data_IF_197585887708
#
_entry.id   IF_197585887708
#
_cell.length_a   1.000
_cell.length_b   1.000
_cell.length_c   1.000
_cell.angle_alpha   90.00
_cell.angle_beta   90.00
_cell.angle_gamma   90.00
#
_symmetry.space_group_name_H-M   'P 1'
#
loop_
_entity.id
_entity.type
_entity.pdbx_description
1 polymer ?
#
# COMPACT_ATOMS: atom_id res chain seq x y z
N UNK A 1 -59.21 32.09 32.83
CA UNK A 1 -58.94 31.18 32.49
C UNK A 1 -58.32 30.77 31.26
N UNK A 2 -57.08 30.85 31.30
CA UNK A 2 -56.13 30.33 30.29
C UNK A 2 -56.52 28.97 29.89
N UNK A 3 -56.53 28.25 28.68
CA UNK A 3 -56.01 26.94 28.48
C UNK A 3 -54.91 26.08 29.03
N UNK A 4 -54.98 24.91 29.36
CA UNK A 4 -54.12 23.93 29.21
C UNK A 4 -53.19 23.88 28.43
N UNK A 5 -51.73 24.13 28.59
CA UNK A 5 -50.56 23.66 27.59
C UNK A 5 -50.43 22.41 27.69
N UNK A 6 -50.46 21.41 26.32
CA UNK A 6 -50.27 20.06 26.37
C UNK A 6 -48.76 19.93 26.81
N UNK A 7 -48.02 19.37 27.82
CA UNK A 7 -46.53 18.83 27.49
C UNK A 7 -46.43 17.68 26.91
N UNK A 8 -45.19 18.30 25.64
CA UNK A 8 -44.98 17.04 24.45
C UNK A 8 -43.85 16.44 25.58
N UNK A 9 -43.88 14.90 25.05
CA UNK A 9 -43.00 14.21 25.83
C UNK A 9 -41.66 14.28 24.95
N UNK A 10 -40.56 15.40 25.08
CA UNK A 10 -39.48 16.02 24.83
C UNK A 10 -38.08 14.74 25.77
N UNK A 11 -38.09 13.71 25.25
CA UNK A 11 -37.06 12.34 25.69
C UNK A 11 -36.43 11.63 24.80
N UNK A 12 -35.64 12.74 24.43
CA UNK A 12 -34.51 11.96 23.89
C UNK A 12 -34.07 10.96 24.82
N UNK A 13 -33.47 9.93 24.57
CA UNK A 13 -33.06 8.67 25.80
C UNK A 13 -31.88 9.04 26.19
N UNK A 14 -31.05 9.76 27.49
CA UNK A 14 -30.54 9.95 27.87
C UNK A 14 -29.27 8.83 27.81
N UNK A 15 -28.18 9.07 26.95
CA UNK A 15 -27.35 8.30 26.93
C UNK A 15 -26.32 7.93 27.89
N UNK A 16 -27.09 6.94 28.71
CA UNK A 16 -26.70 6.09 29.90
C UNK A 16 -25.70 5.39 29.20
N UNK A 17 -24.46 5.73 29.78
CA UNK A 17 -23.39 4.46 29.52
C UNK A 17 -23.56 3.42 30.55
N UNK A 18 -23.62 2.50 30.11
CA UNK A 18 -24.48 1.18 30.70
C UNK A 18 -23.23 0.32 30.99
N UNK A 19 -22.27 0.51 30.30
CA UNK A 19 -21.30 -0.63 30.60
C UNK A 19 -21.42 -2.05 29.58
N UNK A 20 -22.54 -1.78 28.68
CA UNK A 20 -22.80 -3.32 27.91
C UNK A 20 -23.35 -3.36 26.91
N UNK A 21 -22.81 -3.85 25.85
CA UNK A 21 -23.62 -3.56 24.54
C UNK A 21 -25.03 -4.52 24.41
N UNK A 22 -25.59 -3.44 23.63
CA UNK A 22 -27.19 -3.77 23.08
C UNK A 22 -27.09 -4.89 22.24
N UNK A 23 -26.28 -5.39 22.07
CA UNK A 23 -25.91 -6.26 20.78
C UNK A 23 -25.82 -7.90 21.50
N UNK A 24 -26.25 -9.00 21.63
CA UNK A 24 -25.73 -10.09 22.26
C UNK A 24 -24.63 -10.51 22.02
N UNK A 25 -23.66 -10.43 22.63
CA UNK A 25 -22.17 -10.89 22.29
C UNK A 25 -21.98 -12.59 22.15
N UNK A 26 -22.83 -13.11 22.93
CA UNK A 26 -22.70 -14.62 22.59
C UNK A 26 -23.09 -15.06 21.36
N UNK A 27 -23.94 -13.94 20.47
CA UNK A 27 -23.86 -14.21 18.90
C UNK A 27 -22.99 -14.03 17.70
N UNK A 28 -22.58 -12.83 18.13
CA UNK A 28 -21.22 -11.96 18.00
C UNK A 28 -19.75 -13.20 17.67
N UNK A 29 -19.76 -13.63 18.79
CA UNK A 29 -18.70 -14.89 18.97
C UNK A 29 -18.70 -16.12 18.07
N UNK A 30 -20.26 -16.01 17.77
CA UNK A 30 -20.43 -17.47 16.55
C UNK A 30 -20.49 -16.64 15.38
N UNK A 31 -20.46 -15.71 14.80
CA UNK A 31 -20.72 -14.97 13.47
C UNK A 31 -19.03 -14.99 13.08
N UNK A 32 -18.24 -14.27 14.50
CA UNK A 32 -16.88 -14.10 14.09
C UNK A 32 -16.22 -15.10 13.72
N UNK A 33 -16.43 -16.75 14.14
CA UNK A 33 -15.80 -17.66 14.37
C UNK A 33 -16.26 -18.54 12.95
N UNK A 34 -17.56 -18.19 11.99
CA UNK A 34 -17.76 -18.24 10.60
C UNK A 34 -16.67 -18.43 9.56
N UNK A 35 -15.79 -17.07 9.79
CA UNK A 35 -15.12 -17.04 9.43
C UNK A 35 -13.25 -17.73 9.23
N UNK A 36 -13.47 -18.12 8.46
CA UNK A 36 -11.60 -19.10 7.94
C UNK A 36 -10.37 -18.79 8.50
N UNK A 37 -10.35 -17.23 8.22
CA UNK A 37 -9.29 -16.47 8.43
C UNK A 37 -8.94 -15.92 9.72
N UNK A 38 -9.73 -16.47 11.03
CA UNK A 38 -10.14 -15.95 12.35
C UNK A 38 -9.93 -17.00 13.18
N UNK A 39 -8.64 -16.93 13.44
CA UNK A 39 -8.06 -18.46 14.41
C UNK A 39 -8.73 -18.20 15.73
N UNK A 40 -8.35 -16.80 16.48
CA UNK A 40 -8.56 -16.86 17.55
C UNK A 40 -8.88 -15.26 18.23
N UNK A 41 -10.25 -15.09 18.86
CA UNK A 41 -10.89 -13.56 18.79
C UNK A 41 -11.07 -13.31 20.61
N UNK A 42 -10.14 -12.49 21.00
CA UNK A 42 -10.12 -12.34 22.18
C UNK A 42 -11.46 -11.90 22.57
N UNK A 43 -12.04 -11.68 24.36
CA UNK A 43 -13.18 -11.26 25.05
C UNK A 43 -13.68 -9.65 24.26
N UNK A 44 -12.48 -9.03 24.70
CA UNK A 44 -12.47 -7.50 24.80
C UNK A 44 -12.56 -6.99 23.18
N UNK A 45 -11.65 -8.05 22.50
CA UNK A 45 -11.92 -7.75 20.86
C UNK A 45 -13.66 -7.74 20.58
N UNK A 46 -14.21 -9.12 20.75
CA UNK A 46 -15.70 -9.28 20.70
C UNK A 46 -16.22 -8.01 21.21
N UNK A 47 -15.87 -7.39 22.38
CA UNK A 47 -16.61 -6.27 22.59
C UNK A 47 -16.67 -4.85 22.20
N UNK A 48 -15.70 -4.71 21.79
CA UNK A 48 -15.45 -3.47 20.90
C UNK A 48 -15.55 -3.52 19.61
N UNK A 49 -15.85 -5.04 19.12
CA UNK A 49 -16.18 -5.28 17.62
C UNK A 49 -18.08 -4.99 17.73
N UNK A 50 -18.43 -5.37 18.92
CA UNK A 50 -20.06 -5.22 19.19
C UNK A 50 -20.32 -3.68 19.32
N UNK A 51 -19.26 -3.08 20.00
CA UNK A 51 -19.68 -1.33 20.01
C UNK A 51 -19.49 -0.94 18.39
N UNK A 52 -18.47 -1.07 17.60
CA UNK A 52 -18.21 -0.51 16.50
C UNK A 52 -19.60 -1.12 15.26
N UNK A 53 -20.15 -2.48 15.41
CA UNK A 53 -21.12 -2.68 15.02
C UNK A 53 -22.51 -1.82 15.49
N UNK A 54 -22.87 -1.35 16.37
CA UNK A 54 -23.82 -0.55 17.02
C UNK A 54 -23.26 0.82 16.31
N UNK A 55 -22.79 1.66 16.52
CA UNK A 55 -22.02 2.77 16.02
C UNK A 55 -22.50 2.98 14.61
N UNK A 56 -21.48 1.59 13.74
CA UNK A 56 -21.72 1.34 12.55
C UNK A 56 -23.25 1.51 11.76
N UNK A 57 -24.51 0.88 12.41
CA UNK A 57 -26.00 0.76 12.41
C UNK A 57 -26.62 1.99 12.35
N UNK A 58 -26.20 3.03 13.89
CA UNK A 58 -26.53 4.06 13.97
C UNK A 58 -26.22 5.46 12.83
N UNK A 59 -24.74 5.19 12.19
CA UNK A 59 -24.35 5.66 11.03
C UNK A 59 -25.06 5.48 9.67
N UNK A 60 -25.62 4.30 9.55
CA UNK A 60 -26.12 3.89 8.27
C UNK A 60 -27.67 4.06 8.23
N UNK A 61 -27.97 4.06 9.61
CA UNK A 61 -29.42 4.65 9.71
C UNK A 61 -29.56 6.14 9.61
N UNK A 62 -28.37 6.75 10.19
CA UNK A 62 -28.72 8.19 9.55
C UNK A 62 -28.24 8.49 8.46
N UNK A 63 -27.80 8.08 7.62
CA UNK A 63 -27.78 8.39 6.32
C UNK A 63 -28.51 7.89 5.26
N UNK A 64 -29.56 6.46 5.66
CA UNK A 64 -30.58 6.60 5.18
C UNK A 64 -31.52 7.61 5.49
N UNK A 65 -31.68 7.67 6.62
CA UNK A 65 -32.52 9.49 6.99
C UNK A 65 -32.70 10.47 6.12
N UNK A 66 -30.59 10.73 6.30
CA UNK A 66 -30.93 11.95 5.32
C UNK A 66 -31.19 11.97 4.12
N UNK A 67 -31.18 10.64 3.31
CA UNK A 67 -31.88 10.26 2.32
C UNK A 67 -32.82 10.80 1.93
N UNK A 68 -34.01 10.38 2.57
CA UNK A 68 -35.31 10.50 3.23
C UNK A 68 -35.59 11.89 3.34
N UNK A 69 -34.73 12.68 4.26
CA UNK A 69 -34.85 14.23 4.41
C UNK A 69 -34.73 15.21 2.89
N UNK A 70 -33.88 14.47 2.47
CA UNK A 70 -33.85 15.23 1.08
C UNK A 70 -34.51 15.09 -0.65
N UNK A 71 -35.66 13.86 -0.01
CA UNK A 71 -36.88 14.18 -1.01
C UNK A 71 -37.52 15.21 -0.50
N UNK A 72 -38.17 15.14 -1.72
CA UNK A 72 -39.91 16.77 -2.30
C UNK A 72 -40.74 16.48 -1.07
N UNK A 73 -40.57 14.99 -0.45
CA UNK A 73 -41.74 14.72 0.67
C UNK A 73 -41.17 13.85 1.39
N UNK A 74 -40.69 14.01 2.79
CA UNK A 74 -39.76 13.53 3.79
C UNK A 74 -40.98 12.82 4.69
N UNK A 75 -40.66 11.43 4.22
CA UNK A 75 -41.00 10.33 5.08
C UNK A 75 -40.55 10.02 6.39
N UNK A 76 -41.55 9.86 7.41
CA UNK A 76 -41.06 9.53 9.04
C UNK A 76 -39.99 7.77 8.43
N UNK A 77 -40.80 6.77 7.85
CA UNK A 77 -40.42 5.50 7.73
C UNK A 77 -38.87 5.27 6.51
N UNK A 78 -37.98 4.97 6.96
CA UNK A 78 -36.91 4.85 5.65
C UNK A 78 -36.95 3.16 5.27
N UNK A 79 -37.01 3.52 4.05
CA UNK A 79 -37.52 2.22 2.98
C UNK A 79 -36.30 1.60 2.69
N UNK A 80 -36.10 0.26 2.16
CA UNK A 80 -35.00 -0.04 1.23
C UNK A 80 -34.22 0.73 0.39
N UNK A 81 -35.10 1.72 -0.45
CA UNK A 81 -34.56 2.26 -1.16
C UNK A 81 -33.59 3.74 -0.99
N UNK A 82 -34.29 3.94 0.34
CA UNK A 82 -33.12 5.04 0.93
C UNK A 82 -32.09 4.57 1.14
N UNK A 83 -31.72 3.30 2.00
CA UNK A 83 -30.02 2.80 2.04
C UNK A 83 -29.36 2.14 0.95
N UNK A 84 -30.29 1.93 0.14
CA UNK A 84 -29.90 1.46 -1.61
C UNK A 84 -29.28 2.38 -1.99
N UNK A 85 -30.03 3.75 -1.83
CA UNK A 85 -29.52 5.57 -2.67
C UNK A 85 -28.57 5.83 -1.74
N UNK A 86 -28.19 5.85 -0.18
CA UNK A 86 -27.21 5.81 0.40
C UNK A 86 -26.22 5.66 0.09
N UNK A 87 -26.30 3.91 0.02
CA UNK A 87 -24.34 3.43 0.07
C UNK A 87 -24.16 3.77 -1.31
N UNK A 88 -25.12 4.37 -2.38
CA UNK A 88 -24.57 3.87 -3.36
C UNK A 88 -23.94 5.56 -4.12
N UNK A 89 -24.41 6.26 -2.73
CA UNK A 89 -23.72 8.10 -2.88
C UNK A 89 -22.17 8.23 -2.09
N UNK A 90 -22.59 7.12 -0.97
CA UNK A 90 -21.46 7.94 0.09
C UNK A 90 -20.25 6.35 -0.33
N UNK A 91 -19.21 7.31 -0.84
CA UNK A 91 -18.12 6.08 -0.96
C UNK A 91 -17.66 5.56 0.16
N UNK A 92 -17.72 5.77 1.24
CA UNK A 92 -17.67 4.85 2.58
C UNK A 92 -18.18 3.97 2.87
N UNK A 93 -19.34 3.63 2.31
CA UNK A 93 -20.59 2.93 2.47
C UNK A 93 -20.34 1.89 0.92
N UNK A 94 -19.32 2.10 0.01
CA UNK A 94 -19.42 1.49 -1.13
C UNK A 94 -18.77 -0.13 -0.68
N UNK A 95 -18.28 -0.48 0.49
CA UNK A 95 -18.00 -1.67 0.71
C UNK A 95 -19.32 -2.53 0.67
N UNK A 96 -20.71 -1.67 1.02
CA UNK A 96 -21.75 -2.51 0.98
C UNK A 96 -22.47 -2.74 -0.16
N UNK A 97 -22.11 -2.73 -1.57
CA UNK A 97 -22.65 -2.28 -2.42
C UNK A 97 -23.51 -3.66 -2.99
N UNK A 98 -21.95 -4.85 -2.40
CA UNK A 98 -22.81 -6.36 -2.82
C UNK A 98 -24.10 -6.61 -2.03
N UNK A 99 -23.55 -5.88 -0.72
CA UNK A 99 -25.07 -6.65 0.10
C UNK A 99 -26.22 -5.69 0.13
N UNK A 100 -26.25 -4.73 -0.09
CA UNK A 100 -27.28 -3.78 -0.23
C UNK A 100 -27.28 -2.93 -1.76
N UNK A 101 -27.24 -3.76 -2.91
CA UNK A 101 -27.80 -3.74 -4.49
C UNK A 101 -28.65 -2.31 -4.53
N UNK A 102 -28.57 -1.65 -5.30
CA UNK A 102 -29.91 -1.12 -6.09
C UNK A 102 -30.90 -1.60 -6.80
N UNK A 103 -32.46 -1.73 -6.43
CA UNK A 103 -33.17 -2.65 -6.79
C UNK A 103 -33.09 -1.95 -8.16
N UNK A 104 -33.32 -2.71 -9.37
CA UNK A 104 -33.77 -2.79 -10.35
C UNK A 104 -35.09 -3.83 -11.25
N UNK A 105 -35.70 -3.00 -12.61
CA UNK A 105 -36.47 -3.89 -12.71
C UNK A 105 -36.04 -4.70 -13.33
N UNK A 106 -36.54 -6.60 -13.51
CA UNK A 106 -36.21 -7.58 -14.44
C UNK A 106 -36.01 -7.23 -15.28
N UNK A 107 -36.88 -6.29 -16.23
CA UNK A 107 -36.82 -6.01 -17.41
C UNK A 107 -35.12 -5.18 -17.63
N UNK A 108 -35.09 -4.39 -16.55
CA UNK A 108 -33.55 -3.70 -16.96
C UNK A 108 -32.33 -4.29 -16.67
N UNK A 109 -32.19 -5.43 -15.72
CA UNK A 109 -31.63 -6.26 -15.59
C UNK A 109 -30.93 -6.80 -16.82
N UNK A 110 -31.77 -7.77 -17.22
CA UNK A 110 -31.86 -8.30 -18.83
C UNK A 110 -31.23 -7.33 -19.71
N UNK A 111 -31.91 -6.20 -20.04
CA UNK A 111 -31.41 -5.10 -20.71
C UNK A 111 -30.09 -4.67 -20.56
N UNK A 112 -29.29 -4.71 -19.24
CA UNK A 112 -28.15 -4.89 -18.76
C UNK A 112 -26.85 -5.53 -19.09
N UNK A 113 -27.90 -6.97 -18.09
CA UNK A 113 -26.34 -8.29 -18.69
C UNK A 113 -26.59 -8.36 -20.37
N UNK A 114 -27.62 -8.04 -20.87
CA UNK A 114 -27.42 -7.98 -22.67
C UNK A 114 -26.50 -7.25 -23.11
N UNK A 115 -25.98 -5.63 -22.51
CA UNK A 115 -25.26 -4.97 -23.20
C UNK A 115 -24.16 -5.21 -22.48
N UNK A 116 -23.56 -5.60 -20.93
CA UNK A 116 -22.55 -5.88 -20.70
C UNK A 116 -21.97 -7.22 -21.60
N UNK A 117 -22.98 -8.32 -21.81
CA UNK A 117 -22.39 -9.45 -22.44
C UNK A 117 -21.66 -8.82 -24.09
N UNK A 118 -22.74 -7.49 -24.41
CA UNK A 118 -22.06 -7.40 -26.06
C UNK A 118 -20.84 -5.99 -26.02
N UNK A 119 -20.61 -5.65 -24.73
CA UNK A 119 -19.55 -4.64 -25.01
C UNK A 119 -18.20 -5.72 -24.26
N UNK A 120 -18.46 -7.37 -23.31
CA UNK A 120 -17.57 -7.91 -23.39
C UNK A 120 -17.33 -8.64 -24.67
N UNK A 121 -18.03 -8.80 -25.66
CA UNK A 121 -17.82 -9.50 -26.99
C UNK A 121 -17.11 -8.35 -27.58
N UNK A 122 -17.45 -7.19 -27.96
CA UNK A 122 -16.64 -5.71 -28.40
C UNK A 122 -15.02 -5.82 -28.41
N UNK A 123 -15.19 -5.80 -26.41
CA UNK A 123 -13.49 -6.28 -25.83
C UNK A 123 -12.88 -7.01 -26.35
N UNK A 124 -13.39 -7.94 -26.36
CA UNK A 124 -12.53 -9.39 -26.69
C UNK A 124 -12.56 -9.43 -28.10
N UNK A 125 -13.17 -8.40 -29.28
CA UNK A 125 -12.79 -8.38 -30.65
C UNK A 125 -11.50 -7.18 -30.30
N UNK A 126 -11.88 -6.29 -29.97
CA UNK A 126 -10.53 -5.32 -30.18
C UNK A 126 -9.01 -5.92 -29.36
N UNK A 127 -8.97 -6.85 -28.49
CA UNK A 127 -7.79 -7.08 -28.13
C UNK A 127 -7.16 -8.46 -28.87
N UNK A 128 -6.66 -8.18 -29.69
CA UNK A 128 -5.67 -9.11 -30.54
C UNK A 128 -3.96 -9.01 -30.09
N UNK A 129 -3.64 -9.43 -29.21
CA UNK A 129 -2.25 -9.57 -29.24
C UNK A 129 -1.51 -10.41 -30.71
N UNK A 130 -0.30 -10.23 -31.41
CA UNK A 130 0.38 -10.31 -32.39
C UNK A 130 0.47 -12.31 -32.66
N UNK A 131 -0.12 -13.09 -31.49
CA UNK A 131 0.17 -14.21 -31.57
C UNK A 131 -1.09 -14.94 -31.28
N UNK A 132 -1.88 -15.28 -32.43
CA UNK A 132 -3.67 -15.69 -32.21
C UNK A 132 -3.30 -16.95 -31.42
N UNK A 133 -3.69 -17.07 -30.27
CA UNK A 133 -4.38 -17.78 -29.62
C UNK A 133 -5.02 -17.46 -28.43
N UNK A 134 -6.41 -18.18 -28.24
CA UNK A 134 -7.24 -17.23 -27.11
C UNK A 134 -7.23 -17.68 -26.33
N UNK A 135 -7.05 -17.39 -25.16
CA UNK A 135 -6.89 -18.36 -23.39
C UNK A 135 -8.69 -18.66 -23.09
N UNK A 136 -8.36 -19.86 -22.73
CA UNK A 136 -9.48 -20.24 -22.49
C UNK A 136 -9.90 -19.97 -20.76
N UNK A 137 -11.33 -18.98 -20.86
CA UNK A 137 -11.72 -18.72 -19.34
C UNK A 137 -12.04 -19.49 -18.16
N UNK A 138 -11.56 -19.99 -17.45
CA UNK A 138 -11.85 -20.11 -15.74
C UNK A 138 -11.47 -19.22 -15.01
N UNK A 139 -12.64 -18.70 -14.10
CA UNK A 139 -12.39 -18.56 -12.75
C UNK A 139 -12.70 -17.23 -12.74
N UNK A 140 -13.27 -16.40 -11.99
CA UNK A 140 -13.52 -15.29 -11.21
C UNK A 140 -11.66 -14.76 -10.60
N UNK A 141 -12.46 -13.54 -10.92
CA UNK A 141 -11.31 -12.40 -10.75
C UNK A 141 -11.23 -11.03 -10.81
N UNK A 142 -12.70 -10.79 -9.70
CA UNK A 142 -12.73 -8.79 -9.90
C UNK A 142 -11.56 -8.71 -9.21
N UNK A 143 -10.39 -7.95 -10.16
CA UNK A 143 -9.92 -7.01 -9.65
C UNK A 143 -9.74 -5.43 -9.94
N UNK A 144 -10.13 -4.49 -8.80
CA UNK A 144 -10.81 -3.65 -9.12
C UNK A 144 -9.41 -2.08 -9.58
N UNK A 145 -9.27 -1.86 -10.93
CA UNK A 145 -8.95 -0.78 -11.65
C UNK A 145 -9.24 0.51 -10.92
N UNK A 146 -8.43 1.18 -10.12
CA UNK A 146 -8.47 2.74 -9.61
C UNK A 146 -8.33 3.36 -10.84
N UNK A 147 -8.75 4.08 -11.50
CA UNK A 147 -9.13 5.02 -12.34
C UNK A 147 -7.72 6.30 -11.59
N UNK A 148 -6.73 6.43 -12.38
CA UNK A 148 -5.93 7.68 -11.87
C UNK A 148 -6.00 8.27 -12.00
N UNK A 149 -6.71 9.64 -11.36
CA UNK A 149 -6.99 11.09 -11.89
C UNK A 149 -5.71 11.81 -11.98
N UNK A 150 -5.61 12.65 -13.00
CA UNK A 150 -4.16 13.18 -13.31
C UNK A 150 -4.76 14.64 -12.84
N UNK A 151 -3.99 15.41 -11.46
CA UNK A 151 -3.96 16.43 -11.38
C UNK A 151 -3.32 17.72 -12.15
N UNK A 152 -3.69 18.61 -12.33
CA UNK A 152 -3.34 19.82 -13.04
C UNK A 152 -1.71 20.65 -12.77
N UNK A 153 -1.05 20.39 -13.24
CA UNK A 153 0.79 21.05 -12.81
C UNK A 153 0.37 22.57 -13.32
N UNK A 154 0.83 23.10 -11.78
CA UNK A 154 0.93 24.63 -11.49
C UNK A 154 1.81 24.89 -12.33
N UNK A 155 2.73 25.48 -13.39
CA UNK A 155 3.49 26.22 -13.74
C UNK A 155 4.14 27.65 -13.31
N UNK A 156 4.61 27.69 -11.98
CA UNK A 156 5.14 28.96 -11.58
C UNK A 156 6.05 29.60 -12.42
N UNK A 157 5.74 30.57 -13.27
CA UNK A 157 6.52 31.73 -14.10
C UNK A 157 7.10 32.45 -13.25
N UNK A 158 8.46 32.45 -13.50
CA UNK A 158 9.26 33.35 -12.79
C UNK A 158 10.05 34.27 -13.78
N UNK A 159 8.94 35.65 -13.71
CA UNK A 159 9.74 36.45 -15.00
C UNK A 159 10.86 37.78 -14.34
N UNK A 160 12.03 37.04 -14.42
CA UNK A 160 13.34 37.69 -14.37
C UNK A 160 13.81 38.34 -15.66
N UNK A 161 13.12 39.96 -15.58
CA UNK A 161 13.84 41.45 -16.15
C UNK A 161 14.70 41.22 -16.00
N UNK A 162 15.46 40.80 -16.68
CA UNK A 162 17.18 41.15 -16.97
C UNK A 162 17.05 42.50 -17.85
N UNK A 163 17.36 43.66 -17.93
CA UNK A 163 17.66 45.09 -18.32
C UNK A 163 19.41 45.16 -18.14
N UNK A 164 19.91 44.96 -19.01
CA UNK A 164 21.14 45.50 -19.25
C UNK A 164 21.14 47.19 -19.94
N UNK A 165 21.29 47.61 -19.61
CA UNK A 165 21.52 49.04 -20.09
C UNK A 165 23.25 49.41 -19.66
N UNK A 166 23.60 49.56 -20.53
CA UNK A 166 24.87 50.26 -20.62
C UNK A 166 25.08 51.27 -20.34
N UNK A 167 26.12 52.40 -19.72
CA UNK A 167 26.82 53.44 -19.68
C UNK A 167 26.99 54.49 -20.50
N UNK A 168 26.18 55.70 -20.12
CA UNK A 168 26.49 56.65 -21.26
C UNK A 168 26.85 58.21 -20.07
N UNK A 169 27.64 58.65 -19.26
CA UNK A 169 27.94 59.78 -19.12
C UNK A 169 27.85 61.07 -20.19
N UNK A 170 26.69 61.96 -20.10
CA UNK A 170 26.37 62.94 -20.46
C UNK A 170 25.74 64.26 -19.23
N UNK A 171 27.08 65.08 -19.27
CA UNK A 171 27.54 66.10 -19.09
C UNK A 171 26.45 67.17 -18.74
N UNK A 172 26.19 68.23 -17.82
CA UNK A 172 25.83 69.69 -17.42
C UNK A 172 24.81 70.41 -18.44
N UNK A 173 24.07 71.14 -17.85
CA UNK A 173 23.49 71.84 -17.46
C UNK A 173 21.84 72.64 -18.57
N UNK A 174 21.13 73.14 -17.88
CA UNK A 174 20.28 74.07 -18.60
C UNK A 174 19.31 74.63 -17.67
N UNK A 175 19.33 76.04 -17.49
CA UNK A 175 18.90 77.13 -16.77
C UNK A 175 16.97 77.17 -17.27
N UNK A 176 16.34 77.22 -16.03
CA UNK A 176 15.02 77.25 -16.41
C UNK A 176 14.48 78.86 -15.72
N UNK A 177 13.66 79.33 -16.85
CA UNK A 177 12.75 80.88 -16.47
C UNK A 177 11.27 80.41 -16.38
N UNK A 178 11.35 81.51 -15.16
CA UNK A 178 9.80 81.73 -14.31
C UNK A 178 8.77 82.02 -14.56
N UNK A 179 8.68 82.90 -15.83
CA UNK A 179 7.31 82.99 -16.57
C UNK A 179 7.38 82.67 -18.00
N UNK A 180 6.25 81.62 -18.31
CA UNK A 180 5.25 81.07 -19.40
C UNK A 180 5.58 79.59 -20.13
N UNK A 181 3.95 79.60 -19.77
CA UNK A 181 3.32 78.37 -20.61
C UNK A 181 4.07 77.06 -20.84
N UNK A 182 2.47 76.15 -19.85
CA UNK A 182 2.40 74.65 -20.34
C UNK A 182 3.98 73.71 -20.75
N UNK A 183 4.66 73.41 -19.86
CA UNK A 183 5.85 72.66 -19.67
C UNK A 183 5.36 71.09 -19.70
N UNK A 184 5.33 70.78 -20.86
CA UNK A 184 5.50 68.73 -20.71
C UNK A 184 6.50 68.50 -19.39
N UNK A 185 6.31 67.63 -19.36
CA UNK A 185 7.07 67.23 -18.78
C UNK A 185 8.00 65.95 -19.11
N UNK A 186 8.88 67.09 -19.68
CA UNK A 186 10.08 65.71 -21.05
C UNK A 186 9.98 64.31 -20.41
N UNK A 187 9.50 63.20 -20.41
CA UNK A 187 9.59 62.09 -20.51
C UNK A 187 10.96 61.36 -20.42
N UNK A 188 11.92 62.17 -20.93
CA UNK A 188 13.18 62.06 -20.70
C UNK A 188 13.93 62.88 -19.62
N UNK A 189 13.62 63.80 -18.64
CA UNK A 189 14.18 63.97 -17.06
C UNK A 189 13.69 62.72 -16.35
N UNK A 190 14.69 62.05 -16.40
CA UNK A 190 14.86 61.31 -14.84
C UNK A 190 14.69 61.58 -13.95
N UNK A 191 14.00 60.92 -12.95
CA UNK A 191 13.32 61.57 -11.37
C UNK A 191 14.63 61.30 -10.64
N UNK A 192 14.75 61.58 -9.65
CA UNK A 192 16.45 61.90 -9.23
C UNK A 192 16.03 60.16 -7.93
N UNK A 193 17.11 59.18 -8.32
CA UNK A 193 17.33 57.93 -7.59
C UNK A 193 18.08 57.69 -6.13
N UNK A 194 18.48 58.51 -6.43
CA UNK A 194 20.12 58.61 -5.93
C UNK A 194 19.70 57.76 -4.29
N UNK A 195 18.35 57.70 -3.60
CA UNK A 195 18.11 57.47 -1.81
C UNK A 195 18.00 56.34 -2.55
N UNK A 196 17.75 55.80 -3.41
CA UNK A 196 17.66 53.67 -3.59
C UNK A 196 18.85 53.44 -4.49
N UNK A 197 19.67 54.16 -5.30
CA UNK A 197 21.41 53.85 -6.12
C UNK A 197 21.93 53.22 -4.51
N UNK A 198 22.69 52.37 -5.31
CA UNK A 198 23.57 51.44 -4.13
C UNK A 198 24.93 52.74 -4.20
N UNK A 199 25.47 52.86 -3.45
CA UNK A 199 27.09 53.89 -3.68
C UNK A 199 28.17 52.51 -3.86
N UNK A 200 27.85 51.39 -3.83
CA UNK A 200 29.31 50.28 -4.05
C UNK A 200 29.16 49.95 -5.19
N UNK A 201 30.43 49.14 -6.25
CA UNK A 201 30.46 48.75 -6.96
C UNK A 201 29.47 47.93 -7.42
N UNK A 202 28.74 47.95 -8.82
CA UNK A 202 27.68 47.09 -9.33
C UNK A 202 28.19 45.99 -9.22
N UNK A 203 29.20 44.88 -9.36
CA UNK A 203 30.13 43.68 -8.88
C UNK A 203 29.91 43.10 -7.32
N UNK A 204 29.64 44.16 -6.37
CA UNK A 204 30.02 43.27 -4.67
C UNK A 204 28.09 43.15 -4.80
N UNK A 205 27.96 44.17 -5.07
CA UNK A 205 26.13 43.99 -5.03
C UNK A 205 25.40 43.03 -5.31
N UNK A 206 25.81 42.73 -6.77
CA UNK A 206 25.47 41.19 -7.31
C UNK A 206 25.86 40.09 -6.71
N UNK A 207 27.27 40.07 -6.83
CA UNK A 207 27.97 38.64 -5.30
C UNK A 207 27.01 38.34 -4.05
N UNK A 208 26.60 39.97 -3.58
CA UNK A 208 25.77 39.83 -2.05
C UNK A 208 24.35 38.85 -2.92
N UNK A 209 23.86 39.56 -3.53
CA UNK A 209 22.64 39.18 -4.25
C UNK A 209 22.33 37.49 -4.54
N UNK A 210 23.32 36.81 -5.40
CA UNK A 210 23.75 35.83 -5.94
C UNK A 210 23.87 34.66 -4.93
N UNK A 211 24.61 35.05 -3.45
CA UNK A 211 25.19 34.61 -2.19
C UNK A 211 23.63 34.86 -1.58
N UNK A 212 22.57 34.95 -1.45
CA UNK A 212 21.55 35.37 -0.54
C UNK A 212 20.65 34.37 -1.60
N UNK A 213 20.53 34.60 -2.83
CA UNK A 213 19.40 33.99 -3.62
C UNK A 213 20.02 32.41 -3.64
N UNK A 214 21.07 31.98 -3.77
CA UNK A 214 22.10 30.94 -3.86
C UNK A 214 21.97 30.45 -2.13
N UNK A 215 22.12 30.95 -1.04
CA UNK A 215 22.01 30.40 0.51
C UNK A 215 20.44 30.08 0.09
N UNK A 216 19.45 30.46 0.29
CA UNK A 216 18.08 30.34 0.06
C UNK A 216 17.43 29.25 -0.86
N UNK A 217 18.61 29.05 -2.31
CA UNK A 217 18.32 27.98 -3.01
C UNK A 217 18.69 26.62 -2.35
N UNK A 218 19.90 26.91 -1.38
CA UNK A 218 20.89 25.65 -1.12
C UNK A 218 19.30 25.03 -0.08
N UNK A 219 19.18 25.65 0.93
CA UNK A 219 18.12 25.52 1.95
C UNK A 219 16.96 25.04 1.69
N UNK A 220 16.43 25.47 0.73
CA UNK A 220 15.35 25.18 0.17
C UNK A 220 15.17 23.69 -0.84
N UNK A 221 16.84 23.25 -0.89
CA UNK A 221 16.96 22.10 -1.77
C UNK A 221 17.18 20.64 -0.82
N UNK A 222 17.69 21.40 0.40
CA UNK A 222 17.74 20.66 1.61
C UNK A 222 16.36 19.97 1.94
N UNK A 223 15.26 21.05 2.30
CA UNK A 223 14.56 21.08 2.84
C UNK A 223 13.38 20.21 1.72
N UNK A 224 13.70 20.41 0.56
CA UNK A 224 12.79 19.51 -0.52
C UNK A 224 12.67 18.34 -0.36
N UNK A 225 14.53 17.61 -0.03
CA UNK A 225 15.27 16.71 -0.27
C UNK A 225 14.77 15.78 1.01
N UNK A 226 14.64 16.12 2.42
CA UNK A 226 14.36 16.03 3.58
C UNK A 226 12.67 15.82 3.38
N UNK A 227 12.00 16.11 3.10
CA UNK A 227 11.01 15.98 2.73
C UNK A 227 10.28 15.14 1.90
N UNK A 228 10.95 14.60 0.88
CA UNK A 228 10.71 13.38 -0.34
C UNK A 228 11.39 12.25 0.68
N UNK A 229 12.07 12.27 1.10
CA UNK A 229 13.06 11.09 2.21
C UNK A 229 12.38 10.86 2.89
N UNK A 230 11.46 11.56 3.99
CA UNK A 230 10.97 11.14 4.79
C UNK A 230 9.49 10.30 4.26
N UNK A 231 8.90 10.91 3.01
CA UNK A 231 7.86 10.13 2.16
C UNK A 231 8.34 8.77 1.76
N UNK A 232 9.42 8.53 1.55
CA UNK A 232 10.09 7.23 0.68
C UNK A 232 10.36 6.32 2.40
N UNK A 233 11.15 6.54 3.26
CA UNK A 233 10.75 5.90 4.23
C UNK A 233 9.52 5.74 4.84
N UNK A 234 8.76 6.38 5.57
CA UNK A 234 7.62 5.80 5.65
C UNK A 234 6.62 5.17 4.71
N UNK A 235 7.18 4.96 3.65
CA UNK A 235 6.80 3.77 2.36
C UNK A 235 7.57 2.60 2.39
N UNK A 236 8.81 2.28 3.11
CA UNK A 236 9.42 1.30 3.61
C UNK A 236 9.08 0.59 4.54
N UNK A 237 10.28 -0.71 4.19
CA UNK A 237 10.18 -1.56 5.68
C UNK A 237 9.57 -0.66 7.43
N UNK A 238 8.76 -1.08 7.71
CA UNK A 238 8.69 -0.75 9.12
C UNK A 238 9.63 -1.63 10.07
N UNK A 239 9.38 -0.75 11.58
CA UNK A 239 10.28 -1.30 12.17
C UNK A 239 9.91 -2.72 12.51
N UNK A 240 8.88 -3.08 13.12
CA UNK A 240 8.23 -4.22 13.01
C UNK A 240 8.92 -5.48 12.41
N UNK A 241 8.72 -5.07 10.91
CA UNK A 241 9.36 -5.99 9.85
C UNK A 241 10.62 -6.35 10.27
N UNK A 242 11.29 -5.28 10.21
CA UNK A 242 13.18 -5.43 10.42
C UNK A 242 13.19 -6.15 11.78
N UNK A 243 12.43 -6.05 12.78
CA UNK A 243 12.18 -6.68 14.24
C UNK A 243 12.61 -8.25 13.89
N UNK A 244 11.74 -8.60 13.31
CA UNK A 244 11.44 -9.91 12.95
C UNK A 244 12.34 -10.68 11.93
N UNK A 245 13.80 -9.90 11.37
CA UNK A 245 14.51 -10.25 10.66
C UNK A 245 15.72 -11.25 11.24
N UNK A 246 15.26 -11.60 12.71
CA UNK A 246 16.18 -12.44 13.28
C UNK A 246 15.41 -13.45 13.98
N UNK A 247 15.09 -14.51 13.02
CA UNK A 247 14.52 -15.73 14.41
C UNK A 247 15.45 -16.70 14.75
N UNK A 248 15.34 -16.55 16.44
CA UNK A 248 15.58 -17.97 17.17
C UNK A 248 14.91 -18.96 17.35
N UNK A 249 15.74 -20.13 17.19
CA UNK A 249 14.87 -21.05 17.43
C UNK A 249 15.92 -22.45 18.49
N UNK A 250 14.97 -23.29 19.16
CA UNK A 250 15.49 -24.07 19.96
C UNK A 250 15.87 -25.62 18.91
N UNK A 251 16.55 -25.62 19.07
CA UNK A 251 17.16 -27.33 18.58
C UNK A 251 16.59 -28.53 19.28
N UNK A 252 16.98 -28.29 20.25
CA UNK A 252 15.84 -29.65 21.49
C UNK A 252 14.26 -29.45 21.53
N UNK A 253 13.76 -28.62 20.13
CA UNK A 253 12.65 -29.15 20.36
C UNK A 253 12.40 -29.91 18.67
N UNK A 254 13.08 -29.92 17.74
CA UNK A 254 13.26 -31.06 16.66
C UNK A 254 14.03 -31.88 16.90
N UNK A 255 13.13 -33.59 16.86
CA UNK A 255 13.49 -34.77 16.87
C UNK A 255 14.09 -34.79 15.26
N UNK A 256 15.30 -36.39 15.52
CA UNK A 256 15.74 -36.65 14.37
C UNK A 256 14.43 -36.93 13.60
N UNK A 257 15.10 -37.16 11.93
CA UNK A 257 14.45 -37.39 10.59
C UNK A 257 13.39 -36.83 10.75
N UNK A 258 12.76 -35.49 11.32
CA UNK A 258 11.61 -34.11 10.90
C UNK A 258 12.05 -33.21 10.77
N UNK A 259 11.24 -32.74 9.56
CA UNK A 259 11.04 -31.58 9.12
C UNK A 259 10.03 -30.53 9.72
N UNK A 260 10.75 -29.26 10.53
CA UNK A 260 9.85 -28.60 11.29
C UNK A 260 9.61 -26.99 9.72
N UNK A 261 8.58 -26.61 9.73
CA UNK A 261 7.79 -24.83 8.86
C UNK A 261 7.92 -23.94 9.56
N UNK A 262 9.11 -22.97 9.52
CA UNK A 262 9.10 -21.67 10.33
C UNK A 262 8.88 -20.54 9.60
N UNK A 263 8.32 -19.59 9.39
CA UNK A 263 8.00 -18.21 8.66
C UNK A 263 9.04 -17.40 9.11
N UNK A 264 10.11 -17.04 8.54
CA UNK A 264 11.10 -15.78 8.84
C UNK A 264 10.90 -15.37 7.50
N UNK A 265 10.70 -13.68 7.43
CA UNK A 265 10.61 -12.88 6.26
C UNK A 265 9.45 -12.71 5.70
N UNK A 266 8.30 -13.31 5.63
CA UNK A 266 7.50 -13.79 5.04
C UNK A 266 7.33 -15.36 4.34
N UNK A 267 8.49 -15.89 4.63
CA UNK A 267 8.97 -16.78 3.57
C UNK A 267 8.89 -18.25 4.33
N UNK A 268 8.46 -19.57 3.83
CA UNK A 268 8.43 -20.51 4.81
C UNK A 268 10.57 -20.97 4.73
N UNK A 269 10.86 -21.12 6.02
CA UNK A 269 12.36 -21.97 6.18
C UNK A 269 12.04 -23.29 6.50
N UNK A 270 12.96 -24.05 5.84
CA UNK A 270 12.51 -25.89 6.46
C UNK A 270 14.09 -26.08 6.98
N UNK A 271 13.97 -26.34 8.61
CA UNK A 271 14.41 -27.24 9.29
C UNK A 271 14.55 -28.19 9.42
N UNK A 272 15.49 -29.14 8.79
CA UNK A 272 15.75 -31.00 9.26
C UNK A 272 16.51 -30.99 9.97
N UNK A 273 16.39 -31.94 11.19
CA UNK A 273 17.04 -32.93 11.70
C UNK A 273 17.79 -34.10 10.81
N UNK A 274 18.76 -33.92 9.94
CA UNK A 274 18.87 -34.96 9.66
C UNK A 274 19.52 -36.47 10.09
N UNK A 275 19.37 -37.49 9.60
CA UNK A 275 19.65 -38.98 10.42
C UNK A 275 21.04 -39.11 9.65
N UNK A 276 22.06 -40.09 10.05
CA UNK A 276 23.18 -40.64 9.21
C UNK A 276 23.21 -40.63 8.39
N UNK A 277 21.66 -41.70 7.86
CA UNK A 277 21.63 -42.13 6.77
C UNK A 277 21.38 -41.63 5.58
N UNK A 278 21.11 -40.31 5.75
CA UNK A 278 20.80 -39.16 4.86
C UNK A 278 21.54 -38.56 4.55
N UNK A 279 22.27 -38.26 5.11
CA UNK A 279 24.11 -37.25 5.42
C UNK A 279 24.62 -37.89 4.30
N UNK A 280 24.62 -39.32 4.69
CA UNK A 280 25.65 -40.44 3.48
C UNK A 280 24.77 -40.50 1.87
N UNK A 281 23.37 -40.47 2.08
CA UNK A 281 23.17 -40.49 1.18
C UNK A 281 23.00 -39.39 0.32
N UNK A 282 23.28 -37.84 0.88
CA UNK A 282 23.07 -36.54 0.17
C UNK A 282 24.96 -36.55 -0.22
N UNK A 283 26.01 -36.90 0.41
CA UNK A 283 26.99 -37.10 -0.12
C UNK A 283 27.59 -37.91 -0.83
N UNK A 284 26.78 -39.21 -0.85
CA UNK A 284 27.09 -40.08 -2.23
C UNK A 284 26.60 -39.87 -3.74
N UNK A 285 25.70 -39.24 -3.65
CA UNK A 285 25.15 -38.03 -4.67
C UNK A 285 26.49 -37.92 -5.55
N UNK A 286 26.37 -37.82 -6.98
CA UNK A 286 27.29 -37.14 -8.07
C UNK A 286 26.70 -35.74 -8.18
N UNK A 287 27.30 -35.21 -7.52
CA UNK A 287 26.84 -33.37 -7.20
C UNK A 287 26.61 -33.16 -8.17
N UNK A 288 28.18 -32.58 -9.47
CA UNK A 288 28.76 -32.10 -10.53
C UNK A 288 27.95 -32.64 -11.65
N UNK A 289 27.17 -33.84 -11.98
CA UNK A 289 26.56 -34.26 -12.51
C UNK A 289 25.03 -33.49 -12.62
N UNK A 290 24.38 -32.12 -11.51
CA UNK A 290 23.55 -31.54 -11.38
C UNK A 290 22.98 -30.13 -12.00
N UNK A 291 21.75 -29.87 -12.61
CA UNK A 291 21.70 -28.77 -12.75
C UNK A 291 22.46 -27.43 -12.26
N UNK A 292 22.60 -27.36 -11.10
CA UNK A 292 22.86 -26.33 -10.17
C UNK A 292 23.87 -27.35 -9.37
N UNK A 293 25.23 -27.83 -9.36
CA UNK A 293 26.21 -28.24 -8.62
C UNK A 293 26.92 -27.65 -7.39
N UNK A 294 26.58 -28.35 -6.66
CA UNK A 294 27.06 -27.93 -5.49
C UNK A 294 27.22 -29.31 -4.53
N UNK A 295 28.04 -28.98 -3.52
CA UNK A 295 28.29 -30.14 -2.18
C UNK A 295 27.37 -30.04 -1.29
N UNK A 296 27.34 -30.99 -0.75
CA UNK A 296 26.46 -30.91 0.67
C UNK A 296 26.97 -29.93 1.77
N UNK A 297 28.55 -30.06 2.13
CA UNK A 297 29.31 -29.41 2.78
C UNK A 297 29.24 -27.86 2.86
N UNK A 298 29.18 -27.42 1.36
CA UNK A 298 29.30 -25.94 1.25
C UNK A 298 27.20 -25.44 1.55
N UNK A 299 26.49 -26.37 1.61
CA UNK A 299 25.01 -26.04 2.04
C UNK A 299 24.46 -25.56 3.49
N UNK A 300 25.73 -26.41 4.13
CA UNK A 300 25.23 -26.78 5.84
C UNK A 300 26.45 -26.66 6.08
N UNK A 301 26.56 -25.93 7.53
CA UNK A 301 27.13 -26.02 8.70
C UNK A 301 27.66 -27.21 9.70
N UNK A 302 26.52 -27.74 9.56
CA UNK A 302 26.81 -28.67 10.58
C UNK A 302 25.74 -29.89 10.14
N UNK A 303 26.56 -31.37 9.55
CA UNK A 303 26.10 -31.86 8.63
C UNK A 303 24.40 -32.37 9.00
N UNK A 304 24.27 -32.62 10.63
CA UNK A 304 22.61 -32.86 10.95
C UNK A 304 21.61 -31.88 11.14
N UNK A 305 21.98 -30.51 10.29
CA UNK A 305 21.16 -29.59 10.39
C UNK A 305 21.07 -29.03 9.25
N UNK A 306 19.64 -29.11 8.41
CA UNK A 306 19.88 -28.58 7.32
C UNK A 306 18.79 -27.57 7.46
N UNK A 307 19.11 -26.04 6.73
CA UNK A 307 18.41 -25.14 6.85
C UNK A 307 18.01 -24.43 5.45
N UNK A 308 17.15 -24.39 4.96
CA UNK A 308 17.02 -23.72 3.64
C UNK A 308 15.18 -23.04 3.57
N UNK A 309 15.33 -22.10 2.68
CA UNK A 309 13.84 -21.58 2.13
C UNK A 309 13.31 -22.23 1.73
N UNK A 310 11.96 -22.57 1.69
CA UNK A 310 10.90 -23.55 1.61
C UNK A 310 10.53 -22.69 0.38
N UNK A 311 11.35 -22.05 -0.41
CA UNK A 311 10.63 -21.16 -1.78
C UNK A 311 11.35 -21.34 -2.88
N UNK A 312 10.05 -22.60 -3.82
CA UNK A 312 10.72 -22.88 -5.48
C UNK A 312 11.25 -21.92 -5.68
N UNK A 313 12.85 -22.23 -6.51
CA UNK A 313 13.00 -21.45 -7.31
C UNK A 313 12.80 -20.84 -9.08
N UNK A 314 11.24 -21.78 -9.11
CA UNK A 314 11.07 -21.54 -10.34
C UNK A 314 9.99 -20.61 -10.21
N UNK A 315 8.76 -20.39 -9.44
CA UNK A 315 7.82 -19.47 -9.49
C UNK A 315 7.55 -18.90 -8.11
N UNK A 316 8.58 -19.81 -7.46
CA UNK A 316 8.18 -19.39 -5.84
C UNK A 316 7.57 -19.93 -4.52
N UNK A 317 6.77 -21.25 -5.26
CA UNK A 317 5.51 -22.10 -4.56
C UNK A 317 6.22 -23.04 -3.08
N UNK A 318 5.69 -23.58 -2.51
CA UNK A 318 6.17 -24.43 -0.99
C UNK A 318 6.37 -25.61 -1.44
N UNK A 319 7.57 -26.12 -1.51
CA UNK A 319 7.73 -27.41 -1.75
C UNK A 319 6.81 -28.05 -0.77
N UNK A 320 6.45 -29.47 -0.52
CA UNK A 320 6.29 -30.14 0.43
C UNK A 320 7.15 -31.92 0.93
N UNK A 321 7.76 -31.17 2.16
CA UNK A 321 8.92 -32.47 2.84
C UNK A 321 7.84 -34.17 2.74
N UNK A 322 9.17 -34.65 2.50
CA UNK A 322 9.05 -36.09 2.43
C UNK A 322 8.43 -36.34 1.36
N UNK A 323 8.31 -35.50 0.62
CA UNK A 323 7.48 -35.98 -1.23
C UNK A 323 8.42 -35.72 -2.35
N UNK A 324 7.88 -37.39 -3.30
CA UNK A 324 8.54 -36.90 -4.43
C UNK A 324 9.98 -38.25 -4.34
N UNK A 325 10.11 -38.05 -5.70
CA UNK A 325 11.00 -39.26 -6.07
C UNK A 325 12.53 -39.30 -5.63
N UNK A 326 12.76 -38.44 -4.64
CA UNK A 326 14.65 -38.46 -4.42
C UNK A 326 14.11 -38.56 -2.94
N UNK A 327 13.27 -38.39 -2.30
CA UNK A 327 13.44 -38.15 -0.45
C UNK A 327 13.38 -37.43 -0.09
N UNK A 328 13.72 -36.12 -0.65
CA UNK A 328 13.82 -35.23 -0.39
C UNK A 328 12.32 -34.28 -0.35
N UNK A 329 12.11 -33.01 -1.20
CA UNK A 329 10.85 -32.21 -1.36
C UNK A 329 10.17 -32.21 -2.39
N UNK A 330 8.84 -32.25 -2.87
CA UNK A 330 8.46 -32.02 -4.23
C UNK A 330 7.26 -30.63 -4.31
N UNK A 331 7.52 -29.74 -5.40
CA UNK A 331 6.76 -28.84 -6.08
C UNK A 331 5.86 -28.86 -6.90
N UNK A 332 4.72 -29.15 -6.11
CA UNK A 332 3.17 -29.03 -6.76
C UNK A 332 3.02 -28.72 -8.37
N UNK A 333 3.64 -27.22 -7.75
CA UNK A 333 3.17 -26.69 -9.37
C UNK A 333 3.74 -26.94 -10.41
N UNK A 334 4.43 -27.03 -10.31
CA UNK A 334 4.99 -27.71 -11.76
C UNK A 334 6.00 -28.90 -11.89
N UNK A 335 6.08 -29.68 -10.99
CA UNK A 335 6.64 -31.19 -10.82
C UNK A 335 8.06 -30.77 -10.55
N UNK A 336 8.63 -30.41 -9.85
CA UNK A 336 9.65 -29.82 -9.45
C UNK A 336 10.31 -30.84 -8.18
N UNK A 337 11.79 -31.21 -8.27
CA UNK A 337 11.73 -32.48 -7.26
C UNK A 337 13.45 -32.28 -7.05
N UNK A 338 13.28 -32.08 -5.39
CA UNK A 338 14.42 -31.78 -4.56
C UNK A 338 14.63 -33.00 -4.17
N UNK A 339 16.24 -33.20 -3.76
CA UNK A 339 16.74 -33.84 -2.75
C UNK A 339 16.93 -33.87 -1.60
N UNK A 340 17.36 -35.04 -0.56
CA UNK A 340 17.84 -34.48 0.87
C UNK A 340 18.46 -33.42 1.21
N UNK A 341 19.33 -32.75 0.11
CA UNK A 341 20.11 -31.42 0.04
C UNK A 341 19.37 -30.26 -0.02
N UNK A 342 17.94 -30.80 -1.05
CA UNK A 342 17.33 -29.52 -1.00
C UNK A 342 18.06 -28.67 -2.33
N UNK A 343 18.82 -29.98 -3.29
CA UNK A 343 18.82 -29.37 -4.95
C UNK A 343 18.50 -30.38 -6.17
N UNK A 344 18.02 -29.14 -6.90
CA UNK A 344 16.89 -29.68 -7.78
C UNK A 344 17.65 -31.04 -8.69
N UNK A 345 16.63 -31.88 -9.15
CA UNK A 345 17.05 -33.08 -9.85
C UNK A 345 16.21 -33.34 -10.95
N UNK A 346 14.92 -32.41 -10.77
CA UNK A 346 13.78 -32.77 -11.76
C UNK A 346 12.75 -31.68 -11.79
N UNK A 347 12.47 -31.33 -13.06
CA UNK A 347 11.31 -30.37 -13.40
C UNK A 347 11.90 -29.06 -13.86
N UNK A 348 11.27 -27.94 -13.60
CA UNK A 348 11.54 -26.31 -14.59
C UNK A 348 12.39 -25.84 -13.43
N UNK A 349 12.66 -25.91 -12.58
CA UNK A 349 13.21 -25.03 -11.50
C UNK A 349 14.80 -24.95 -11.80
N UNK A 350 15.24 -23.61 -11.96
CA UNK A 350 16.31 -23.42 -12.53
C UNK A 350 18.09 -24.08 -11.53
N UNK A 351 17.53 -23.39 -10.42
CA UNK A 351 18.02 -23.54 -9.55
C UNK A 351 18.08 -24.62 -7.94
N UNK A 352 19.00 -24.79 -7.07
CA UNK A 352 18.66 -25.78 -5.70
C UNK A 352 17.76 -24.58 -4.90
N UNK A 353 17.56 -24.86 -4.06
CA UNK A 353 16.81 -24.56 -2.58
C UNK A 353 18.17 -23.47 -2.09
N UNK A 354 17.69 -22.02 -1.70
CA UNK A 354 18.85 -21.11 -1.24
C UNK A 354 18.12 -21.66 0.56
N UNK A 355 19.86 -21.43 1.16
CA UNK A 355 20.44 -21.64 2.43
C UNK A 355 20.20 -19.94 2.95
N UNK A 356 19.66 -19.45 3.58
CA UNK A 356 19.57 -18.57 4.29
C UNK A 356 21.00 -18.34 5.31
N UNK A 357 21.32 -17.11 5.54
CA UNK A 357 22.34 -17.00 6.45
C UNK A 357 21.45 -17.42 7.66
N UNK A 358 22.50 -17.86 8.29
CA UNK A 358 22.16 -18.47 9.86
C UNK A 358 23.54 -18.82 10.72
N UNK A 359 23.63 -18.40 11.96
CA UNK A 359 24.24 -19.00 13.04
C UNK A 359 24.20 -19.91 14.24
N UNK A 360 25.29 -20.69 14.61
CA UNK A 360 24.38 -21.09 15.85
C UNK A 360 25.50 -20.04 17.23
N UNK A 361 24.89 -19.34 17.96
CA UNK A 361 25.74 -19.08 18.94
C UNK A 361 25.70 -20.07 20.01
N UNK A 362 25.06 -20.53 20.42
CA UNK A 362 25.37 -21.86 21.56
C UNK A 362 24.48 -23.02 21.00
N UNK A 363 25.01 -24.24 21.88
CA UNK A 363 24.85 -25.87 21.08
C UNK A 363 23.10 -25.91 21.03
N UNK A 364 22.33 -25.29 21.58
CA UNK A 364 20.68 -25.74 21.67
C UNK A 364 19.83 -24.11 20.75
N UNK A 365 20.90 -23.09 20.26
CA UNK A 365 20.14 -22.59 19.63
C UNK A 365 20.71 -22.10 18.10
N UNK A 366 19.76 -22.58 16.86
CA UNK A 366 20.32 -21.71 15.93
C UNK A 366 19.33 -20.40 15.59
N UNK A 367 20.19 -19.24 15.31
CA UNK A 367 19.91 -18.22 15.02
C UNK A 367 19.86 -17.82 13.18
N UNK A 368 18.47 -17.34 12.84
CA UNK A 368 18.35 -17.19 11.54
C UNK A 368 18.20 -15.69 10.85
N UNK A 369 19.43 -15.40 10.09
CA UNK A 369 19.14 -13.77 9.78
C UNK A 369 20.21 -12.84 10.19
#
# INVERSE_FOLDING_TARGET
>A
MPPKEKSTPDSAPSHEITGQSALPISRIKKIIQLDEDIVQCSSNATFVIAMATEMFIQYLTEQGHNVVKSERKPRKLIQYKDLATAVSRIDNLEFLSDVIPKTTTYKQFKEKKAKEAIREAEIEKGQRTLNGTVPHANGDTLLRACARQQLPTSRAAIASCQQRRGVADASKSSFESPFTSAKESSTYKIPDFSKYASKKPPRSNQVFSYFMAGSLGLASAVGAKATVQDFLVNMSASADVLAQAKVEIGLASIPEGKNVIIKWRGKPVFIRHRTQDEINEANSIEWQTLRDPQADEDRVQKPEWLVMLGVCTHLGCVPIGESGDFGGWFCPCHGSHYDISGRIRKGPAPLNLEVPQYSFPDESTLVIG
#
